data_IF_923655405672
#
_entry.id   IF_923655405672
#
_cell.length_a   1.000
_cell.length_b   1.000
_cell.length_c   1.000
_cell.angle_alpha   90.00
_cell.angle_beta   90.00
_cell.angle_gamma   90.00
#
_symmetry.space_group_name_H-M   'P 1'
#
loop_
_entity.id
_entity.type
_entity.pdbx_description
1 polymer ?
#
# COMPACT_ATOMS: atom_id res chain seq x y z
N UNK A 1 -27.47 -47.56 32.16
CA UNK A 1 -26.72 -48.67 32.43
C UNK A 1 -25.86 -48.93 33.54
N UNK A 2 -24.98 -48.01 34.27
CA UNK A 2 -25.28 -47.81 35.65
C UNK A 2 -26.58 -48.65 36.58
N UNK A 3 -27.59 -47.99 35.90
CA UNK A 3 -28.77 -49.20 37.02
C UNK A 3 -28.64 -50.56 36.75
N UNK A 4 -28.42 -51.33 35.41
CA UNK A 4 -28.33 -52.51 35.30
C UNK A 4 -27.45 -53.38 35.61
N UNK A 5 -26.22 -52.84 35.98
CA UNK A 5 -24.81 -53.40 36.32
C UNK A 5 -24.96 -53.04 38.20
N UNK A 6 -26.01 -52.15 38.32
CA UNK A 6 -26.33 -51.95 39.74
C UNK A 6 -27.39 -53.23 40.40
N UNK A 7 -28.50 -53.47 39.31
CA UNK A 7 -29.55 -54.37 39.14
C UNK A 7 -28.88 -55.73 39.39
N UNK A 8 -27.78 -56.14 38.68
CA UNK A 8 -27.06 -57.54 38.69
C UNK A 8 -26.19 -57.18 40.14
N UNK A 9 -25.94 -56.57 40.35
CA UNK A 9 -24.97 -56.56 41.96
C UNK A 9 -25.88 -57.06 42.98
N UNK A 10 -26.66 -56.25 42.98
CA UNK A 10 -28.14 -56.60 43.90
C UNK A 10 -29.03 -57.95 43.84
N UNK A 11 -28.69 -58.26 42.66
CA UNK A 11 -29.32 -60.09 42.08
C UNK A 11 -27.94 -60.52 42.90
N UNK A 12 -26.82 -60.62 43.29
CA UNK A 12 -25.66 -61.42 43.16
C UNK A 12 -25.60 -61.42 44.96
N UNK A 13 -26.05 -59.93 45.29
CA UNK A 13 -26.28 -59.57 46.95
C UNK A 13 -27.23 -61.07 47.02
N UNK A 14 -28.73 -60.18 46.91
CA UNK A 14 -29.47 -61.00 47.05
C UNK A 14 -29.45 -62.82 46.93
N UNK A 15 -28.98 -63.76 46.21
CA UNK A 15 -28.63 -64.53 45.83
C UNK A 15 -27.29 -65.07 46.93
N UNK A 16 -26.59 -64.75 46.89
CA UNK A 16 -25.52 -64.59 48.10
C UNK A 16 -26.05 -64.93 49.68
N UNK A 17 -26.73 -64.04 50.04
CA UNK A 17 -27.91 -63.82 51.26
C UNK A 17 -28.46 -65.36 51.63
N UNK A 18 -29.15 -65.84 50.46
CA UNK A 18 -30.08 -66.32 49.98
C UNK A 18 -29.68 -68.10 50.34
N UNK A 19 -28.91 -67.94 50.20
CA UNK A 19 -27.86 -69.25 50.19
C UNK A 19 -26.55 -69.52 51.80
N UNK A 20 -26.75 -68.65 52.16
CA UNK A 20 -25.94 -68.89 53.78
C UNK A 20 -24.07 -68.46 53.49
N UNK A 21 -23.93 -68.96 52.58
CA UNK A 21 -22.54 -68.60 51.96
C UNK A 21 -21.81 -67.27 51.52
N UNK A 22 -22.59 -65.73 51.94
CA UNK A 22 -22.53 -64.37 51.28
C UNK A 22 -21.53 -64.34 50.76
N UNK A 23 -19.76 -64.65 52.10
CA UNK A 23 -18.54 -63.73 51.36
C UNK A 23 -18.07 -64.87 50.00
N UNK A 24 -18.41 -66.05 50.43
CA UNK A 24 -18.03 -66.89 49.07
C UNK A 24 -18.76 -66.71 47.72
N UNK A 25 -19.71 -66.72 47.76
CA UNK A 25 -20.40 -66.41 46.38
C UNK A 25 -20.69 -64.89 45.94
N UNK A 26 -20.65 -63.77 47.00
CA UNK A 26 -20.22 -62.60 46.24
C UNK A 26 -19.15 -62.31 45.97
N UNK A 27 -18.03 -62.96 46.89
CA UNK A 27 -16.68 -62.37 46.80
C UNK A 27 -16.27 -62.72 45.72
N UNK A 28 -16.47 -63.92 45.06
CA UNK A 28 -16.02 -64.31 44.00
C UNK A 28 -17.28 -63.87 42.74
N UNK A 29 -18.56 -63.91 42.94
CA UNK A 29 -19.45 -63.28 41.47
C UNK A 29 -18.95 -62.09 41.73
N UNK A 30 -18.18 -61.35 42.72
CA UNK A 30 -17.65 -59.57 42.44
C UNK A 30 -16.65 -59.75 41.67
N UNK A 31 -15.51 -60.87 41.58
CA UNK A 31 -14.50 -60.27 41.09
C UNK A 31 -14.28 -60.80 39.68
N UNK A 32 -15.30 -61.76 39.26
CA UNK A 32 -15.35 -62.36 38.20
C UNK A 32 -16.40 -61.46 37.49
N UNK A 33 -17.22 -60.63 38.16
CA UNK A 33 -18.11 -59.28 37.30
C UNK A 33 -17.04 -58.49 37.23
N UNK A 34 -16.39 -57.77 37.51
CA UNK A 34 -15.29 -56.65 37.83
C UNK A 34 -14.38 -57.05 36.24
N UNK A 35 -13.89 -58.27 36.20
CA UNK A 35 -12.61 -58.92 35.06
C UNK A 35 -13.65 -58.99 33.74
N UNK A 36 -15.07 -59.24 34.02
CA UNK A 36 -16.23 -59.42 33.09
C UNK A 36 -16.49 -57.95 31.94
N UNK A 37 -16.98 -57.46 33.03
CA UNK A 37 -16.84 -55.64 33.14
C UNK A 37 -15.46 -55.06 32.41
N UNK A 38 -14.95 -55.59 32.84
CA UNK A 38 -13.15 -54.78 32.31
C UNK A 38 -12.99 -55.05 30.74
N UNK A 39 -13.07 -56.18 30.38
CA UNK A 39 -12.94 -57.09 28.87
C UNK A 39 -13.93 -56.98 28.21
N UNK A 40 -15.24 -56.91 28.71
CA UNK A 40 -15.94 -56.59 27.71
C UNK A 40 -16.04 -54.41 27.51
N UNK A 41 -15.08 -53.95 28.33
CA UNK A 41 -15.23 -52.34 28.40
C UNK A 41 -14.02 -52.44 27.58
N UNK A 42 -13.32 -52.78 27.44
CA UNK A 42 -11.80 -53.06 26.41
C UNK A 42 -11.98 -53.37 25.42
N UNK A 43 -12.79 -53.60 24.39
CA UNK A 43 -13.38 -53.80 23.45
C UNK A 43 -15.07 -52.82 23.31
N UNK A 44 -15.30 -52.66 24.17
CA UNK A 44 -16.36 -51.50 24.07
C UNK A 44 -15.27 -50.38 23.29
N UNK A 45 -14.95 -50.04 24.46
CA UNK A 45 -13.56 -49.05 24.13
C UNK A 45 -13.41 -48.75 22.72
N UNK A 46 -12.32 -49.76 22.47
CA UNK A 46 -11.87 -49.97 21.24
C UNK A 46 -12.55 -49.94 19.82
N UNK A 47 -13.88 -50.62 20.20
CA UNK A 47 -14.83 -50.65 19.02
C UNK A 47 -15.59 -49.14 19.29
N UNK A 48 -15.74 -48.52 20.12
CA UNK A 48 -16.05 -46.85 20.78
C UNK A 48 -14.98 -45.75 20.18
N UNK A 49 -13.85 -46.05 20.16
CA UNK A 49 -12.84 -45.04 19.09
C UNK A 49 -13.38 -44.46 18.28
N UNK A 50 -13.58 -43.00 17.84
CA UNK A 50 -14.35 -42.15 16.77
C UNK A 50 -12.94 -42.78 15.36
N UNK A 51 -13.75 -42.81 14.46
CA UNK A 51 -12.56 -43.29 12.94
C UNK A 51 -12.50 -41.78 12.17
N UNK A 52 -12.07 -40.68 12.69
CA UNK A 52 -12.19 -39.33 12.64
C UNK A 52 -11.71 -38.71 11.05
N UNK A 53 -10.68 -39.71 10.73
CA UNK A 53 -9.68 -38.92 9.40
C UNK A 53 -9.35 -39.96 8.38
N UNK A 54 -10.25 -40.98 7.88
CA UNK A 54 -10.28 -41.71 6.62
C UNK A 54 -10.48 -41.17 5.06
N UNK A 55 -11.68 -40.00 5.38
CA UNK A 55 -12.30 -39.32 4.41
C UNK A 55 -11.85 -37.86 3.87
N UNK A 56 -10.74 -37.30 4.35
CA UNK A 56 -10.50 -36.15 4.11
C UNK A 56 -9.26 -35.90 2.86
N UNK A 57 -8.83 -37.23 2.45
CA UNK A 57 -7.86 -37.43 1.34
C UNK A 57 -8.99 -37.51 -0.34
N UNK A 58 -10.08 -37.81 0.07
CA UNK A 58 -10.78 -38.01 -1.59
C UNK A 58 -11.28 -36.74 -2.06
N UNK A 59 -10.91 -35.62 -1.56
CA UNK A 59 -11.67 -34.36 -2.05
C UNK A 59 -10.51 -33.58 -2.08
N UNK A 60 -9.80 -33.16 -3.69
CA UNK A 60 -8.71 -32.01 -3.48
C UNK A 60 -9.04 -30.97 -3.44
N UNK A 61 -9.26 -29.96 -2.55
CA UNK A 61 -9.31 -28.78 -2.43
C UNK A 61 -8.45 -28.10 -1.52
N UNK A 62 -7.67 -27.04 -1.94
CA UNK A 62 -6.25 -26.48 -1.48
C UNK A 62 -7.39 -25.08 0.00
N UNK A 63 -7.08 -25.37 1.15
CA UNK A 63 -7.70 -24.58 1.35
C UNK A 63 -6.78 -25.06 2.83
N UNK A 64 -5.22 -24.35 3.27
CA UNK A 64 -4.47 -25.26 4.27
C UNK A 64 -4.60 -24.45 5.23
N UNK A 65 -5.82 -24.94 6.47
CA UNK A 65 -6.44 -24.49 7.91
C UNK A 65 -6.02 -25.70 8.69
N UNK A 66 -5.23 -26.47 9.05
CA UNK A 66 -5.24 -27.04 9.93
C UNK A 66 -5.94 -28.70 9.78
N UNK A 67 -5.04 -29.58 8.99
CA UNK A 67 -4.73 -31.08 9.15
C UNK A 67 -3.48 -30.91 10.25
N UNK A 68 -4.35 -30.61 11.30
CA UNK A 68 -4.08 -31.46 12.67
C UNK A 68 -4.24 -32.76 12.82
N UNK A 69 -2.92 -33.30 12.99
CA UNK A 69 -2.59 -34.75 13.13
C UNK A 69 -3.68 -35.40 14.15
N UNK A 70 -4.97 -35.53 14.59
CA UNK A 70 -5.09 -36.31 15.35
C UNK A 70 -4.19 -37.44 15.32
N UNK A 71 -3.65 -37.83 16.95
CA UNK A 71 -3.11 -39.49 16.60
C UNK A 71 -3.81 -40.48 15.94
N UNK A 72 -3.60 -40.75 15.31
CA UNK A 72 -3.88 -42.16 13.91
C UNK A 72 -3.59 -43.22 14.70
N UNK A 73 -2.77 -42.85 15.68
CA UNK A 73 -1.71 -44.68 15.84
C UNK A 73 -2.86 -45.16 16.66
N UNK A 74 -3.85 -44.20 17.62
CA UNK A 74 -4.75 -45.41 18.31
C UNK A 74 -6.21 -45.43 16.86
N UNK A 75 -6.45 -44.96 16.40
CA UNK A 75 -7.42 -45.33 15.61
C UNK A 75 -7.05 -46.28 14.69
N UNK A 76 -5.99 -46.28 14.35
CA UNK A 76 -5.12 -47.10 13.00
C UNK A 76 -5.14 -48.46 13.96
N UNK A 77 -4.83 -48.76 15.58
CA UNK A 77 -4.65 -50.12 15.78
C UNK A 77 -5.73 -50.64 16.17
N UNK A 78 -6.60 -49.74 16.84
CA UNK A 78 -7.99 -49.95 16.90
C UNK A 78 -8.54 -50.21 16.01
N UNK A 79 -8.36 -50.05 14.42
CA UNK A 79 -9.21 -50.37 12.68
C UNK A 79 -8.52 -52.03 12.73
N UNK A 80 -7.20 -51.93 13.07
CA UNK A 80 -6.46 -53.33 12.92
C UNK A 80 -7.06 -54.28 13.71
N UNK A 81 -6.84 -54.11 15.02
CA UNK A 81 -7.03 -54.81 16.27
C UNK A 81 -8.73 -55.36 16.03
N UNK A 82 -9.95 -54.65 15.76
CA UNK A 82 -11.15 -54.78 15.43
C UNK A 82 -11.61 -56.13 14.30
N UNK A 83 -10.49 -55.83 13.18
CA UNK A 83 -10.91 -56.46 12.19
C UNK A 83 -10.22 -57.70 12.20
N UNK A 84 -9.02 -57.97 13.03
CA UNK A 84 -8.31 -59.04 13.68
C UNK A 84 -9.42 -59.73 14.59
N UNK A 85 -9.94 -59.27 15.28
CA UNK A 85 -10.98 -59.84 16.25
C UNK A 85 -12.33 -60.57 15.77
N UNK A 86 -12.40 -59.47 14.48
CA UNK A 86 -13.59 -60.01 13.94
C UNK A 86 -13.74 -61.00 13.13
N UNK A 87 -11.96 -60.73 12.26
CA UNK A 87 -11.72 -62.38 11.64
C UNK A 87 -11.66 -63.44 12.27
N UNK A 88 -11.09 -63.61 13.65
CA UNK A 88 -10.68 -64.72 14.18
C UNK A 88 -12.27 -65.19 15.00
N UNK A 89 -12.95 -64.60 15.20
CA UNK A 89 -14.71 -64.58 15.94
C UNK A 89 -15.35 -65.48 14.50
N UNK A 90 -15.11 -64.97 13.09
CA UNK A 90 -16.06 -65.30 11.81
C UNK A 90 -15.20 -67.16 12.17
N UNK A 91 -14.19 -67.31 11.98
CA UNK A 91 -13.41 -68.21 11.67
C UNK A 91 -13.08 -69.45 12.63
N UNK A 92 -13.04 -68.79 13.87
CA UNK A 92 -12.73 -69.72 14.99
C UNK A 92 -13.87 -70.17 16.27
N UNK A 93 -14.67 -69.42 15.69
CA UNK A 93 -16.01 -69.89 16.19
C UNK A 93 -16.31 -71.06 17.46
N UNK A 94 -16.25 -72.04 16.62
CA UNK A 94 -15.95 -73.16 17.63
C UNK A 94 -15.06 -73.45 18.83
N UNK A 95 -13.89 -72.72 18.20
CA UNK A 95 -13.06 -73.11 19.49
C UNK A 95 -13.15 -72.22 20.75
N UNK A 96 -13.62 -70.87 20.02
CA UNK A 96 -14.28 -69.84 20.80
C UNK A 96 -15.25 -70.12 21.68
N UNK A 97 -16.29 -71.21 21.28
CA UNK A 97 -16.97 -71.48 22.29
C UNK A 97 -16.42 -72.53 23.37
N UNK A 98 -15.48 -73.59 23.10
CA UNK A 98 -15.40 -74.66 23.61
C UNK A 98 -14.28 -74.16 24.71
N UNK A 99 -13.67 -73.01 24.64
CA UNK A 99 -12.85 -72.02 25.27
C UNK A 99 -13.72 -71.47 26.35
N UNK A 100 -14.89 -70.68 25.70
CA UNK A 100 -16.10 -69.71 27.11
C UNK A 100 -17.03 -71.62 27.58
N UNK A 101 -17.33 -72.38 27.12
CA UNK A 101 -17.99 -73.69 27.85
C UNK A 101 -16.78 -74.36 29.08
N UNK A 102 -14.98 -74.20 28.53
CA UNK A 102 -14.38 -74.59 29.69
C UNK A 102 -14.11 -73.56 30.39
N UNK A 103 -13.98 -72.00 30.36
CA UNK A 103 -13.74 -71.43 31.78
C UNK A 103 -15.31 -70.92 32.34
N UNK A 104 -16.69 -71.26 31.99
CA UNK A 104 -17.55 -71.29 32.43
C UNK A 104 -17.64 -72.55 33.51
N UNK A 105 -17.18 -73.72 33.30
CA UNK A 105 -17.05 -74.86 33.63
C UNK A 105 -16.41 -75.06 35.10
N UNK A 106 -14.46 -74.28 34.52
CA UNK A 106 -13.99 -74.23 35.43
C UNK A 106 -14.48 -73.11 36.62
N UNK A 107 -14.94 -72.39 36.05
CA UNK A 107 -15.77 -71.33 37.39
C UNK A 107 -16.91 -71.91 38.10
N UNK A 108 -18.08 -72.79 37.30
CA UNK A 108 -18.88 -73.36 38.07
C UNK A 108 -18.43 -74.54 39.16
N UNK A 109 -17.19 -74.85 38.79
CA UNK A 109 -16.67 -75.71 39.57
C UNK A 109 -16.51 -74.80 41.24
N UNK A 110 -15.67 -73.61 41.03
CA UNK A 110 -15.80 -72.77 42.11
C UNK A 110 -17.35 -72.24 42.76
N UNK A 111 -18.14 -72.68 41.84
CA UNK A 111 -19.83 -72.36 43.05
C UNK A 111 -20.15 -73.63 43.46
N UNK A 112 -19.73 -74.82 43.04
CA UNK A 112 -20.52 -76.17 43.27
C UNK A 112 -20.96 -76.90 44.66
N UNK A 113 -20.10 -76.40 45.13
CA UNK A 113 -20.50 -76.49 46.78
C UNK A 113 -21.28 -75.55 47.31
N UNK A 114 -21.29 -74.32 46.63
CA UNK A 114 -22.37 -73.63 47.69
C UNK A 114 -23.70 -73.43 47.02
N UNK A 115 -24.02 -73.89 45.84
CA UNK A 115 -25.07 -73.90 45.07
C UNK A 115 -25.82 -75.53 45.19
N UNK A 116 -25.10 -76.27 45.42
CA UNK A 116 -25.18 -77.55 45.33
C UNK A 116 -26.12 -78.50 44.35
N UNK A 117 -25.59 -77.79 43.14
CA UNK A 117 -26.45 -78.10 42.01
C UNK A 117 -25.53 -77.50 40.60
N UNK A 118 -24.94 -78.79 40.01
CA UNK A 118 -23.97 -78.22 38.78
C UNK A 118 -24.47 -77.49 37.62
N UNK A 119 -25.57 -78.21 37.27
CA UNK A 119 -26.45 -77.38 36.17
C UNK A 119 -26.47 -75.93 36.74
N UNK A 120 -27.26 -75.50 37.92
CA UNK A 120 -27.54 -74.24 38.30
C UNK A 120 -26.24 -73.23 38.20
N UNK A 121 -25.24 -74.04 38.60
CA UNK A 121 -23.49 -72.90 39.10
C UNK A 121 -23.18 -72.88 37.81
N UNK A 122 -23.44 -73.53 36.56
CA UNK A 122 -22.33 -73.11 34.97
C UNK A 122 -23.61 -72.36 34.51
N UNK A 123 -25.03 -73.12 34.38
CA UNK A 123 -25.84 -71.46 33.88
C UNK A 123 -25.26 -69.99 34.80
N UNK A 124 -25.49 -70.13 36.14
CA UNK A 124 -25.34 -69.02 36.69
C UNK A 124 -23.79 -68.05 36.29
N UNK A 125 -22.73 -68.97 35.77
CA UNK A 125 -21.42 -68.82 35.91
C UNK A 125 -21.69 -68.08 34.30
N UNK A 126 -21.87 -69.12 33.51
CA UNK A 126 -22.09 -68.46 32.24
C UNK A 126 -23.09 -66.74 32.00
N UNK A 127 -24.13 -66.98 32.33
CA UNK A 127 -25.10 -65.82 32.89
C UNK A 127 -24.23 -64.62 33.19
N UNK A 128 -23.07 -64.74 34.76
CA UNK A 128 -22.43 -63.92 35.15
C UNK A 128 -21.32 -63.59 33.75
N UNK A 129 -20.33 -64.78 33.44
CA UNK A 129 -19.92 -64.07 32.43
C UNK A 129 -20.16 -63.27 30.94
N UNK A 130 -21.60 -63.43 30.44
CA UNK A 130 -22.11 -62.61 29.49
C UNK A 130 -22.54 -61.16 30.07
N UNK A 131 -23.34 -61.37 31.28
CA UNK A 131 -24.08 -59.91 31.66
C UNK A 131 -23.66 -59.05 31.97
N UNK A 132 -22.03 -58.83 32.50
CA UNK A 132 -21.24 -57.85 32.55
C UNK A 132 -20.05 -57.89 31.33
N UNK A 133 -19.85 -58.59 30.58
CA UNK A 133 -19.09 -58.47 29.87
C UNK A 133 -19.92 -57.48 28.69
N UNK A 134 -21.14 -57.67 28.40
CA UNK A 134 -21.91 -57.19 27.29
C UNK A 134 -22.45 -55.60 28.08
N UNK A 135 -22.35 -55.69 29.25
CA UNK A 135 -22.44 -54.17 30.40
C UNK A 135 -21.50 -53.14 29.90
N UNK A 136 -20.31 -54.17 30.47
CA UNK A 136 -18.90 -53.39 30.25
C UNK A 136 -18.77 -52.80 28.34
N UNK A 137 -18.87 -53.79 27.66
CA UNK A 137 -19.20 -53.33 26.41
C UNK A 137 -19.78 -51.86 25.72
N UNK A 138 -20.74 -52.31 26.36
CA UNK A 138 -21.64 -50.75 26.11
C UNK A 138 -21.03 -49.70 26.67
N UNK A 139 -20.92 -49.83 28.16
CA UNK A 139 -20.64 -48.81 28.70
C UNK A 139 -19.57 -48.42 28.03
N UNK A 140 -18.06 -48.37 27.75
CA UNK A 140 -17.24 -47.76 27.23
C UNK A 140 -17.54 -47.74 25.83
N UNK A 141 -18.26 -48.20 25.23
CA UNK A 141 -18.20 -48.16 23.73
C UNK A 141 -18.90 -46.87 23.59
N UNK A 142 -20.43 -46.31 24.34
CA UNK A 142 -21.16 -45.49 24.38
C UNK A 142 -20.17 -44.18 25.18
N UNK A 143 -19.44 -44.50 26.13
CA UNK A 143 -18.85 -43.54 26.84
C UNK A 143 -17.06 -42.91 25.72
N UNK A 144 -16.91 -43.60 25.07
CA UNK A 144 -15.73 -43.49 23.83
C UNK A 144 -16.30 -43.00 22.45
N UNK A 145 -17.78 -43.29 22.48
CA UNK A 145 -18.55 -42.54 21.51
C UNK A 145 -18.85 -41.25 21.59
N UNK A 146 -19.28 -41.18 22.87
CA UNK A 146 -20.40 -39.66 22.78
C UNK A 146 -19.03 -38.87 23.86
N UNK A 147 -18.06 -38.85 24.78
CA UNK A 147 -17.61 -38.12 25.42
C UNK A 147 -16.14 -37.73 24.80
N UNK A 148 -15.21 -38.80 24.37
CA UNK A 148 -14.30 -39.01 24.49
C UNK A 148 -14.38 -37.91 22.62
N UNK A 149 -15.05 -38.13 21.86
CA UNK A 149 -15.42 -37.17 20.43
C UNK A 149 -15.74 -35.58 20.88
N UNK A 150 -16.27 -35.61 21.89
CA UNK A 150 -16.55 -34.03 22.49
C UNK A 150 -15.82 -33.76 22.70
N UNK A 151 -14.87 -33.85 23.59
CA UNK A 151 -13.47 -33.52 24.13
C UNK A 151 -12.54 -33.03 23.19
N UNK A 152 -12.63 -34.01 22.03
CA UNK A 152 -11.58 -34.19 20.97
C UNK A 152 -11.95 -32.76 19.96
N UNK A 153 -13.16 -32.54 20.00
CA UNK A 153 -13.69 -31.45 19.21
C UNK A 153 -13.49 -30.12 20.13
N UNK A 154 -13.94 -30.18 21.14
CA UNK A 154 -14.22 -28.80 22.26
C UNK A 154 -12.52 -28.47 22.31
N UNK A 155 -11.51 -29.64 22.89
CA UNK A 155 -10.28 -28.97 22.21
C UNK A 155 -9.35 -28.59 21.23
N UNK A 156 -9.90 -28.86 19.57
CA UNK A 156 -9.51 -28.89 18.49
C UNK A 156 -9.90 -27.52 18.22
N UNK A 157 -11.31 -27.33 18.37
CA UNK A 157 -11.95 -25.36 18.52
C UNK A 157 -11.18 -24.33 19.41
N UNK A 158 -10.66 -24.73 20.04
CA UNK A 158 -9.47 -23.98 20.92
C UNK A 158 -8.33 -23.65 20.33
N UNK A 159 -7.89 -24.97 19.78
CA UNK A 159 -6.61 -24.37 19.45
C UNK A 159 -6.68 -23.72 18.23
N UNK A 160 -7.67 -24.16 17.21
CA UNK A 160 -7.79 -23.10 15.86
C UNK A 160 -8.70 -21.94 16.36
N UNK A 161 -9.32 -21.33 16.94
CA UNK A 161 -9.74 -20.69 17.78
C UNK A 161 -8.21 -19.52 17.94
N UNK A 162 -7.32 -20.21 18.97
CA UNK A 162 -5.57 -19.39 19.20
C UNK A 162 -5.14 -19.16 18.36
N UNK A 163 -4.96 -19.91 17.40
CA UNK A 163 -3.96 -19.87 15.75
C UNK A 163 -4.48 -18.98 15.03
N UNK A 164 -5.91 -18.97 14.75
CA UNK A 164 -6.64 -17.51 14.50
C UNK A 164 -6.84 -16.48 14.68
N UNK A 165 -6.60 -16.22 15.96
CA UNK A 165 -6.29 -15.12 17.55
C UNK A 165 -5.14 -14.46 17.05
N UNK A 166 -4.00 -15.61 17.11
CA UNK A 166 -2.79 -15.06 16.61
C UNK A 166 -2.50 -14.37 15.46
N UNK A 167 -2.79 -14.91 14.46
CA UNK A 167 -2.89 -14.79 13.16
C UNK A 167 -3.42 -13.24 13.01
N UNK A 168 -4.81 -13.04 13.22
CA UNK A 168 -5.67 -11.77 13.38
C UNK A 168 -4.77 -10.43 13.59
N UNK A 169 -4.25 -11.11 15.04
CA UNK A 169 -2.99 -10.09 15.81
C UNK A 169 -2.22 -9.42 15.12
N UNK A 170 -1.35 -10.64 14.67
CA UNK A 170 -0.60 -10.02 13.54
C UNK A 170 -0.72 -9.04 12.58
N UNK A 171 -1.61 -9.69 12.02
CA UNK A 171 -2.06 -8.85 10.61
C UNK A 171 -2.52 -7.38 11.04
N UNK A 172 -3.69 -7.53 12.12
CA UNK A 172 -3.50 -5.96 12.52
C UNK A 172 -2.19 -4.64 13.03
N UNK A 173 -1.61 -6.04 13.64
CA UNK A 173 -0.01 -5.08 13.47
C UNK A 173 0.58 -4.73 12.73
N UNK A 174 0.13 -5.56 11.56
CA UNK A 174 0.85 -4.97 9.49
C UNK A 174 -0.04 -3.97 9.30
N UNK A 175 -1.14 -4.16 9.45
CA UNK A 175 -1.80 -2.73 8.48
C UNK A 175 -1.85 -2.00 9.76
N UNK A 176 -1.25 -1.38 10.72
CA UNK A 176 -1.94 -0.41 11.81
C UNK A 176 -0.68 0.52 11.36
N UNK A 177 0.87 -0.85 11.19
CA UNK A 177 2.39 0.16 10.81
C UNK A 177 1.99 0.73 9.05
N UNK A 178 1.58 0.11 8.40
CA UNK A 178 1.35 0.93 7.41
C UNK A 178 0.40 1.86 7.14
N UNK A 179 -0.10 1.91 7.87
CA UNK A 179 -1.80 2.98 7.93
C UNK A 179 -0.62 4.07 8.28
N UNK A 180 0.37 3.97 9.69
CA UNK A 180 1.15 5.08 9.90
C UNK A 180 2.13 5.43 9.09
N UNK A 181 2.52 4.72 7.97
CA UNK A 181 3.37 5.12 7.08
C UNK A 181 2.84 5.86 6.06
N UNK A 182 1.80 5.72 5.91
CA UNK A 182 0.94 6.11 4.91
C UNK A 182 0.36 7.84 5.30
N UNK A 183 0.18 7.50 5.94
CA UNK A 183 0.21 9.36 6.63
C UNK A 183 1.44 10.18 7.13
N UNK A 184 1.93 9.09 7.39
CA UNK A 184 3.58 10.00 7.56
C UNK A 184 4.16 10.53 6.20
N UNK A 185 4.09 9.86 4.71
CA UNK A 185 3.98 9.88 3.75
C UNK A 185 3.56 10.93 2.87
N UNK A 186 2.25 11.10 3.33
CA UNK A 186 1.22 11.75 2.81
C UNK A 186 1.53 13.20 2.70
N UNK A 187 2.09 13.94 3.82
CA UNK A 187 2.45 15.29 3.73
C UNK A 187 4.17 15.64 2.91
N UNK A 188 4.63 14.73 2.62
CA UNK A 188 5.46 14.90 1.43
C UNK A 188 5.66 14.66 0.67
N UNK A 189 4.64 14.13 -0.16
CA UNK A 189 3.95 13.69 -1.42
C UNK A 189 3.54 15.25 -1.85
N UNK A 190 2.41 15.78 -0.77
CA UNK A 190 1.86 16.81 -0.96
C UNK A 190 3.00 18.17 -1.24
N UNK A 191 3.57 18.50 -0.55
CA UNK A 191 5.03 18.80 -0.77
C UNK A 191 5.75 18.65 -1.82
N UNK A 192 6.15 17.58 -2.15
CA UNK A 192 6.67 16.98 -3.58
C UNK A 192 5.84 17.67 -4.80
N UNK A 193 4.45 17.95 -4.73
CA UNK A 193 4.08 17.51 -5.76
C UNK A 193 3.57 19.52 -6.23
N UNK A 194 3.48 20.01 -5.13
CA UNK A 194 3.84 21.59 -4.86
C UNK A 194 4.97 21.98 -5.52
N UNK A 195 5.86 21.38 -5.03
CA UNK A 195 7.26 22.08 -5.84
C UNK A 195 7.46 21.57 -7.11
N UNK A 196 6.80 20.34 -7.48
CA UNK A 196 6.98 20.27 -9.01
C UNK A 196 6.22 21.27 -9.74
N UNK A 197 4.69 21.33 -9.39
CA UNK A 197 3.61 22.72 -10.21
C UNK A 197 4.69 23.72 -9.97
N UNK A 198 5.68 24.27 -9.30
CA UNK A 198 6.38 25.85 -9.31
C UNK A 198 7.43 25.75 -10.14
N UNK A 199 8.22 24.40 -10.19
CA UNK A 199 9.37 24.15 -11.26
C UNK A 199 9.05 23.94 -12.31
N UNK A 200 7.52 23.41 -12.68
CA UNK A 200 7.51 23.53 -14.22
C UNK A 200 6.72 25.06 -14.25
N UNK A 201 6.35 26.22 -13.60
CA UNK A 201 6.05 26.93 -14.25
C UNK A 201 7.15 27.89 -14.78
N UNK A 202 8.06 27.92 -13.88
CA UNK A 202 9.49 28.74 -14.02
C UNK A 202 10.02 27.97 -15.16
N UNK A 203 9.94 26.76 -15.37
CA UNK A 203 10.96 26.20 -16.47
C UNK A 203 10.19 26.47 -17.90
N UNK A 204 9.23 26.95 -17.85
CA UNK A 204 8.45 27.60 -18.73
C UNK A 204 8.38 28.64 -19.22
N UNK A 205 8.53 29.30 -18.25
CA UNK A 205 8.54 31.04 -18.72
C UNK A 205 10.23 31.24 -18.95
N UNK A 206 10.85 30.32 -18.41
CA UNK A 206 12.47 30.27 -19.12
C UNK A 206 12.55 29.69 -20.61
N UNK A 207 12.01 28.85 -20.72
CA UNK A 207 11.37 28.29 -21.90
C UNK A 207 11.21 29.82 -23.01
N UNK A 208 10.22 30.14 -22.51
CA UNK A 208 9.42 31.53 -23.20
C UNK A 208 11.07 32.69 -23.16
N UNK A 209 11.62 33.04 -22.65
CA UNK A 209 13.03 33.81 -22.59
C UNK A 209 14.18 33.39 -23.68
N UNK A 210 13.77 31.95 -23.38
CA UNK A 210 14.84 31.43 -24.89
C UNK A 210 14.49 31.63 -26.24
N UNK A 211 12.97 31.34 -26.20
CA UNK A 211 11.77 31.89 -27.40
C UNK A 211 12.16 32.91 -28.22
N UNK A 212 12.14 33.84 -27.09
CA UNK A 212 11.93 35.68 -27.40
C UNK A 212 13.48 36.14 -27.84
N UNK A 213 14.45 35.51 -27.19
CA UNK A 213 16.34 35.68 -27.45
C UNK A 213 15.92 35.18 -29.13
N UNK A 214 15.11 34.10 -29.62
CA UNK A 214 15.59 33.56 -30.59
C UNK A 214 15.02 34.56 -31.68
N UNK A 215 13.67 35.23 -31.29
CA UNK A 215 13.13 36.27 -32.20
C UNK A 215 14.18 37.54 -32.30
N UNK A 216 14.65 38.20 -31.15
CA UNK A 216 15.60 39.22 -30.94
C UNK A 216 16.85 38.73 -32.18
N UNK A 217 17.56 37.77 -31.96
CA UNK A 217 18.40 37.50 -33.14
C UNK A 217 18.15 37.25 -34.75
N UNK A 218 16.89 36.57 -34.78
CA UNK A 218 16.27 36.67 -36.37
C UNK A 218 15.98 38.08 -36.55
N UNK A 219 16.09 38.90 -35.85
CA UNK A 219 15.49 40.29 -36.81
C UNK A 219 16.58 41.36 -36.85
N UNK A 220 17.73 40.95 -35.69
CA UNK A 220 19.06 41.32 -35.43
C UNK A 220 20.12 40.92 -36.95
N UNK A 221 19.75 39.91 -37.51
CA UNK A 221 19.81 38.85 -38.41
C UNK A 221 20.02 39.24 -39.91
N UNK A 222 18.41 40.21 -39.95
CA UNK A 222 18.13 40.48 -41.25
C UNK A 222 18.74 41.37 -42.47
N UNK A 223 19.89 41.93 -41.82
CA UNK A 223 20.11 42.90 -42.43
C UNK A 223 21.95 42.91 -42.27
N UNK A 224 22.75 42.87 -43.31
CA UNK A 224 24.37 42.44 -42.31
C UNK A 224 24.79 43.81 -41.93
N UNK A 225 24.11 44.89 -42.33
CA UNK A 225 24.95 46.24 -42.07
C UNK A 225 24.16 46.52 -40.44
N UNK A 226 22.85 46.20 -40.71
CA UNK A 226 22.17 45.94 -38.97
C UNK A 226 23.08 45.34 -37.63
N UNK A 227 23.27 43.79 -38.60
CA UNK A 227 23.91 42.75 -37.48
C UNK A 227 25.13 43.35 -37.59
N UNK A 228 26.30 44.44 -38.43
CA UNK A 228 27.51 44.60 -38.05
C UNK A 228 27.53 45.66 -36.97
N UNK A 229 26.24 46.35 -36.86
CA UNK A 229 26.51 47.85 -36.48
C UNK A 229 25.99 47.50 -34.87
N UNK A 230 24.88 46.47 -34.45
CA UNK A 230 24.16 45.63 -33.14
C UNK A 230 25.43 45.10 -32.67
N UNK A 231 25.77 43.96 -33.80
CA UNK A 231 27.54 43.21 -32.89
C UNK A 231 28.91 44.66 -32.42
N UNK A 232 28.62 45.57 -32.75
CA UNK A 232 29.39 46.90 -32.37
C UNK A 232 28.88 47.40 -30.69
N UNK A 233 27.45 47.38 -31.13
CA UNK A 233 27.27 47.93 -29.80
C UNK A 233 27.43 47.02 -28.55
N UNK A 234 27.21 45.56 -29.00
CA UNK A 234 27.27 44.79 -27.85
C UNK A 234 26.13 44.30 -27.12
N UNK A 235 25.05 44.71 -27.14
CA UNK A 235 24.23 44.55 -26.77
C UNK A 235 23.95 43.58 -25.38
N UNK A 236 23.63 44.18 -24.12
CA UNK A 236 23.58 42.67 -22.94
C UNK A 236 22.15 41.87 -23.26
N UNK A 237 22.40 40.47 -22.91
CA UNK A 237 21.54 39.67 -22.85
C UNK A 237 20.09 40.32 -22.30
N UNK A 238 18.85 39.73 -23.09
CA UNK A 238 17.62 39.89 -22.69
C UNK A 238 17.26 39.40 -21.17
N UNK A 239 16.98 40.53 -20.03
CA UNK A 239 16.41 40.20 -18.42
C UNK A 239 14.97 40.16 -18.34
N UNK A 240 14.97 41.05 -19.06
CA UNK A 240 13.23 41.08 -18.47
C UNK A 240 11.95 40.63 -19.54
N UNK A 241 11.27 39.83 -19.77
CA UNK A 241 10.71 38.58 -20.89
C UNK A 241 9.71 39.88 -21.29
N UNK A 242 8.92 40.52 -20.59
CA UNK A 242 7.94 41.93 -20.88
C UNK A 242 8.10 42.87 -22.29
N UNK A 243 9.93 43.22 -21.76
CA UNK A 243 10.54 44.11 -22.28
C UNK A 243 11.65 43.72 -22.81
N UNK A 244 11.79 43.29 -24.08
CA UNK A 244 13.12 42.42 -24.90
C UNK A 244 13.99 43.44 -25.06
N UNK A 245 13.88 44.95 -24.88
CA UNK A 245 15.34 45.48 -24.88
C UNK A 245 15.46 46.73 -23.71
N UNK A 246 14.85 46.01 -22.54
CA UNK A 246 14.89 46.23 -21.23
C UNK A 246 16.09 46.29 -20.96
N UNK A 247 17.43 47.30 -20.58
CA UNK A 247 18.67 46.66 -19.47
C UNK A 247 19.91 46.34 -21.17
N UNK A 248 19.26 46.10 -22.22
CA UNK A 248 20.07 45.86 -23.41
C UNK A 248 21.38 46.89 -23.43
N UNK A 249 20.73 47.98 -23.57
CA UNK A 249 21.36 49.41 -24.18
C UNK A 249 22.45 50.52 -23.34
N UNK A 250 22.62 49.73 -22.06
CA UNK A 250 23.51 50.58 -20.87
C UNK A 250 22.83 51.48 -20.00
N UNK A 251 21.01 51.25 -20.28
CA UNK A 251 19.72 52.20 -19.14
C UNK A 251 20.39 53.37 -19.50
N UNK A 252 21.04 54.54 -20.01
CA UNK A 252 21.40 55.44 -20.09
C UNK A 252 20.39 56.06 -21.21
N UNK A 253 19.73 57.35 -20.74
CA UNK A 253 18.88 58.33 -21.76
C UNK A 253 20.06 59.41 -22.57
N UNK A 254 21.22 59.49 -21.69
CA UNK A 254 22.01 60.75 -22.28
C UNK A 254 23.05 59.82 -22.00
N UNK A 255 24.18 60.22 -23.22
CA UNK A 255 25.80 60.29 -22.88
C UNK A 255 26.03 61.08 -23.70
N UNK A 256 27.47 61.38 -23.16
CA UNK A 256 28.11 62.31 -24.00
C UNK A 256 27.46 63.63 -24.70
N UNK A 257 27.81 64.23 -26.04
CA UNK A 257 26.54 64.76 -26.05
C UNK A 257 25.47 64.74 -27.17
N UNK A 258 24.97 63.56 -26.34
CA UNK A 258 23.64 62.80 -27.18
C UNK A 258 22.90 62.49 -25.82
N UNK A 259 21.61 63.00 -26.34
CA UNK A 259 20.18 62.61 -25.42
C UNK A 259 18.88 62.39 -26.22
N UNK A 260 18.67 61.83 -25.36
CA UNK A 260 17.55 60.63 -26.12
C UNK A 260 16.32 60.70 -25.33
N UNK A 261 14.81 61.20 -25.86
CA UNK A 261 13.94 61.63 -24.88
C UNK A 261 12.43 61.00 -25.92
N UNK A 262 11.24 61.53 -25.49
CA UNK A 262 10.39 60.80 -25.84
C UNK A 262 9.22 61.67 -25.91
N UNK A 263 8.53 62.32 -26.53
CA UNK A 263 6.90 63.22 -26.72
C UNK A 263 5.63 61.83 -27.18
N UNK A 264 4.42 62.29 -26.38
CA UNK A 264 3.91 61.39 -26.45
C UNK A 264 2.04 62.08 -26.56
N UNK A 265 1.44 61.65 -27.78
CA UNK A 265 0.38 62.38 -28.18
C UNK A 265 -0.93 60.56 -27.84
N UNK A 266 -1.79 61.29 -26.44
CA UNK A 266 -2.75 60.11 -26.62
C UNK A 266 -3.87 60.60 -27.43
N UNK A 267 -4.87 60.03 -27.86
CA UNK A 267 -6.05 59.54 -28.62
C UNK A 267 -6.67 59.18 -27.73
N UNK A 268 -7.51 59.82 -27.20
CA UNK A 268 -9.10 59.12 -25.79
C UNK A 268 -9.79 58.17 -26.60
N UNK A 269 -9.94 58.07 -27.74
CA UNK A 269 -10.92 56.86 -28.59
C UNK A 269 -9.79 55.89 -29.00
N UNK A 270 -8.95 55.98 -28.73
CA UNK A 270 -7.80 54.87 -29.29
C UNK A 270 -7.13 54.03 -27.69
N UNK A 271 -7.38 52.47 -28.21
CA UNK A 271 -6.10 51.57 -26.95
C UNK A 271 -4.68 52.19 -27.28
N UNK A 272 -4.77 52.81 -28.06
CA UNK A 272 -2.85 53.19 -28.74
C UNK A 272 -3.10 54.93 -28.26
N UNK A 273 -1.29 54.88 -28.03
CA UNK A 273 -0.88 56.15 -27.67
C UNK A 273 0.41 56.21 -28.70
N UNK A 274 0.38 57.16 -29.60
CA UNK A 274 1.38 57.90 -31.02
C UNK A 274 2.91 58.43 -29.83
N UNK A 275 3.90 57.62 -29.77
CA UNK A 275 5.21 58.07 -29.07
C UNK A 275 6.12 58.05 -30.32
N UNK A 276 6.60 59.59 -29.94
CA UNK A 276 7.83 60.05 -31.05
C UNK A 276 8.76 59.65 -30.24
N UNK A 277 9.87 58.92 -30.43
CA UNK A 277 11.25 58.75 -30.34
C UNK A 277 12.39 59.76 -30.55
N UNK A 278 13.14 60.85 -29.89
CA UNK A 278 13.84 61.55 -30.43
C UNK A 278 15.69 61.43 -29.74
N UNK A 279 16.28 61.30 -30.82
CA UNK A 279 17.69 61.51 -30.44
C UNK A 279 18.33 62.76 -30.85
N UNK A 280 18.34 63.38 -30.77
CA UNK A 280 19.39 64.85 -30.54
C UNK A 280 20.54 64.92 -30.03
N UNK A 281 21.36 66.01 -30.38
CA UNK A 281 22.93 66.87 -30.22
C UNK A 281 22.36 67.21 -28.85
N UNK A 282 22.85 67.53 -27.32
CA UNK A 282 22.29 68.93 -26.41
C UNK A 282 23.31 69.83 -27.19
N UNK A 283 24.46 70.15 -27.97
CA UNK A 283 24.81 71.11 -28.14
C UNK A 283 24.00 71.61 -29.89
N UNK A 284 23.01 72.28 -30.12
CA UNK A 284 22.52 72.56 -31.30
C UNK A 284 23.87 73.34 -32.53
N UNK A 285 24.93 73.66 -32.25
CA UNK A 285 26.20 74.08 -32.95
C UNK A 285 26.68 73.14 -32.84
N UNK A 286 26.70 72.14 -32.81
CA UNK A 286 27.94 70.62 -32.68
C UNK A 286 27.26 70.35 -34.06
N UNK A 287 28.61 69.05 -34.61
CA UNK A 287 28.56 68.19 -35.80
C UNK A 287 27.31 67.37 -35.97
N UNK A 288 26.79 67.40 -36.94
CA UNK A 288 25.25 66.82 -37.43
C UNK A 288 25.38 65.28 -37.50
N UNK A 289 24.42 64.56 -37.01
CA UNK A 289 24.52 63.39 -36.84
C UNK A 289 24.92 62.71 -38.25
N UNK A 290 26.04 62.13 -38.20
CA UNK A 290 26.87 61.53 -39.61
C UNK A 290 26.84 60.08 -39.62
N UNK A 291 25.53 59.30 -39.81
CA UNK A 291 25.66 58.47 -40.22
C UNK A 291 23.96 58.02 -39.49
N UNK A 292 23.44 56.49 -40.10
CA UNK A 292 21.64 56.18 -39.94
C UNK A 292 22.44 56.07 -38.38
N UNK A 293 20.79 56.11 -37.67
CA UNK A 293 20.34 55.48 -36.43
C UNK A 293 19.79 54.33 -35.94
N UNK A 294 19.76 53.48 -35.75
CA UNK A 294 18.97 52.47 -35.72
C UNK A 294 18.09 52.49 -34.44
N UNK A 295 16.69 52.29 -34.08
CA UNK A 295 16.01 52.68 -33.06
C UNK A 295 15.03 51.26 -33.35
N UNK A 296 15.66 50.55 -31.66
CA UNK A 296 14.83 48.97 -31.42
C UNK A 296 13.83 49.01 -30.67
N UNK A 297 13.19 48.69 -31.19
CA UNK A 297 11.52 48.33 -30.63
C UNK A 297 11.42 47.43 -30.23
N UNK A 298 10.36 46.97 -29.50
CA UNK A 298 9.83 45.96 -28.46
C UNK A 298 9.63 44.53 -30.47
N UNK A 299 9.76 43.33 -29.95
CA UNK A 299 9.64 42.83 -31.23
C UNK A 299 8.52 42.39 -31.32
N UNK A 300 7.33 42.61 -30.59
CA UNK A 300 6.00 42.76 -31.40
C UNK A 300 5.81 43.40 -32.79
N UNK A 301 6.42 44.44 -32.91
CA UNK A 301 6.29 45.10 -34.06
C UNK A 301 7.07 44.19 -35.35
N UNK A 302 6.73 44.62 -36.55
CA UNK A 302 6.23 43.88 -37.47
C UNK A 302 8.09 43.97 -38.21
N UNK A 303 8.59 45.10 -37.97
CA UNK A 303 10.48 45.06 -38.20
C UNK A 303 10.46 46.12 -37.13
N UNK A 304 11.05 45.55 -35.94
CA UNK A 304 11.23 46.31 -34.93
C UNK A 304 13.11 46.64 -34.70
N UNK A 305 13.62 46.72 -35.64
CA UNK A 305 14.48 47.83 -36.02
C UNK A 305 14.03 48.45 -37.29
N UNK A 306 14.40 49.76 -36.58
CA UNK A 306 14.08 50.97 -37.80
C UNK A 306 15.00 51.74 -38.00
N UNK A 307 15.86 51.61 -39.40
CA UNK A 307 16.54 52.57 -39.39
C UNK A 307 16.27 54.17 -39.68
N UNK A 308 16.90 54.93 -39.18
CA UNK A 308 16.53 56.63 -39.46
C UNK A 308 17.60 57.06 -40.09
N UNK A 309 17.76 57.66 -41.11
CA UNK A 309 18.55 58.87 -41.48
C UNK A 309 18.48 60.35 -41.11
N UNK A 310 19.52 60.50 -39.76
CA UNK A 310 19.36 61.84 -39.25
C UNK A 310 18.80 63.15 -40.26
N UNK A 311 18.07 64.05 -39.86
CA UNK A 311 18.24 65.36 -40.55
C UNK A 311 18.67 66.69 -39.65
N UNK A 312 20.09 66.63 -40.04
CA UNK A 312 21.14 67.54 -39.23
C UNK A 312 21.22 66.78 -37.67
N UNK A 313 21.18 67.68 -36.76
CA UNK A 313 21.14 67.01 -35.54
C UNK A 313 20.00 66.71 -34.20
N UNK A 314 19.24 65.39 -35.62
CA UNK A 314 17.94 65.33 -34.83
C UNK A 314 17.79 63.91 -35.82
N UNK A 315 17.38 62.98 -34.84
CA UNK A 315 16.87 61.97 -35.58
C UNK A 315 15.59 61.15 -34.90
N UNK A 316 14.21 61.40 -35.73
CA UNK A 316 13.25 60.90 -34.95
C UNK A 316 12.30 59.68 -35.68
N UNK A 317 11.61 59.26 -35.12
CA UNK A 317 11.38 57.87 -34.97
C UNK A 317 9.53 58.05 -34.53
N UNK A 318 8.53 57.50 -35.08
CA UNK A 318 7.07 57.82 -34.28
C UNK A 318 6.76 56.59 -34.71
N UNK A 319 5.88 55.96 -33.47
CA UNK A 319 5.07 54.37 -33.55
C UNK A 319 3.78 54.70 -33.03
N UNK A 320 2.87 53.56 -32.73
CA UNK A 320 2.08 53.53 -32.17
C UNK A 320 1.88 52.47 -31.13
N UNK A 321 1.74 52.48 -30.20
CA UNK A 321 2.40 51.62 -28.68
C UNK A 321 0.35 51.12 -27.89
N UNK A 322 0.47 50.58 -27.36
CA UNK A 322 -0.51 49.83 -26.67
C UNK A 322 -0.05 50.19 -25.11
N UNK A 323 1.28 49.94 -24.76
CA UNK A 323 1.88 49.79 -23.59
C UNK A 323 3.16 50.28 -23.92
N UNK A 324 3.77 51.02 -22.70
CA UNK A 324 4.80 51.00 -22.87
C UNK A 324 6.37 50.13 -22.56
N UNK A 325 7.14 50.39 -23.22
CA UNK A 325 8.40 49.55 -23.36
C UNK A 325 9.67 50.38 -23.67
N UNK A 326 10.87 49.69 -23.52
CA UNK A 326 12.38 50.36 -23.32
C UNK A 326 12.46 50.25 -25.11
N UNK A 327 13.25 51.45 -25.49
CA UNK A 327 13.50 51.66 -26.46
C UNK A 327 14.71 51.85 -26.73
N UNK A 328 15.68 50.95 -27.21
CA UNK A 328 16.84 51.28 -27.52
C UNK A 328 17.58 52.01 -29.11
N UNK A 329 18.61 52.92 -29.00
CA UNK A 329 19.06 53.33 -29.70
C UNK A 329 20.18 53.23 -30.46
N UNK A 330 20.97 52.80 -31.21
CA UNK A 330 22.33 52.68 -31.72
C UNK A 330 22.42 53.65 -33.03
N UNK A 331 23.70 54.45 -32.89
CA UNK A 331 24.10 54.95 -34.15
C UNK A 331 25.46 54.04 -34.30
N UNK A 332 25.88 54.77 -35.76
CA UNK A 332 26.62 54.05 -36.51
C UNK A 332 28.01 54.06 -36.04
N UNK A 333 28.47 54.69 -35.25
CA UNK A 333 29.81 54.96 -34.23
C UNK A 333 30.01 53.98 -33.21
N UNK A 334 28.68 53.12 -32.90
CA UNK A 334 28.66 51.86 -31.81
C UNK A 334 27.98 52.67 -30.75
N UNK A 335 27.78 53.94 -30.48
CA UNK A 335 26.70 54.44 -29.65
C UNK A 335 25.72 54.08 -29.37
N UNK A 336 25.38 53.60 -28.17
CA UNK A 336 23.80 53.06 -27.92
C UNK A 336 23.44 54.02 -26.76
N UNK A 337 21.93 53.93 -26.37
CA UNK A 337 21.14 54.73 -25.62
C UNK A 337 20.09 53.82 -25.21
N UNK A 338 19.21 54.40 -23.98
CA UNK A 338 18.38 52.99 -23.80
C UNK A 338 17.37 54.27 -22.91
N UNK A 339 15.74 54.17 -23.66
CA UNK A 339 15.01 55.08 -22.96
C UNK A 339 13.93 54.11 -22.07
N UNK A 340 13.57 53.76 -21.21
CA UNK A 340 12.58 53.18 -20.42
C UNK A 340 11.31 53.84 -20.56
N UNK A 341 10.65 53.62 -21.76
CA UNK A 341 9.43 54.54 -21.18
C UNK A 341 7.93 53.66 -20.17
N UNK A 342 8.52 53.13 -19.63
CA UNK A 342 7.65 53.07 -18.35
C UNK A 342 7.94 53.75 -17.06
N UNK A 343 9.35 53.69 -16.86
CA UNK A 343 10.02 55.21 -16.40
C UNK A 343 9.45 56.67 -16.43
N UNK A 344 8.94 56.51 -17.26
CA UNK A 344 9.11 58.23 -18.02
C UNK A 344 7.68 58.63 -17.30
N UNK A 345 7.67 59.92 -16.40
CA UNK A 345 6.14 60.22 -15.94
C UNK A 345 5.44 60.89 -16.73
N UNK A 346 5.56 61.24 -17.94
CA UNK A 346 4.86 61.77 -19.05
C UNK A 346 3.95 60.98 -20.04
N UNK A 347 4.13 59.48 -19.44
CA UNK A 347 3.62 58.46 -19.71
C UNK A 347 2.41 57.77 -19.06
N UNK A 348 0.98 58.21 -19.30
CA UNK A 348 -0.29 58.04 -18.76
C UNK A 348 0.00 56.33 -17.88
N UNK A 349 -0.61 56.41 -16.56
CA UNK A 349 -0.38 55.22 -15.93
C UNK A 349 -1.46 53.77 -16.86
N UNK A 350 -2.51 53.89 -17.54
CA UNK A 350 -2.76 53.03 -18.25
C UNK A 350 -2.03 52.67 -19.16
N UNK A 351 -1.13 53.22 -19.72
CA UNK A 351 0.02 52.51 -20.67
C UNK A 351 1.22 52.13 -19.52
N UNK A 352 0.99 51.88 -18.78
CA UNK A 352 2.71 51.46 -17.57
C UNK A 352 1.91 50.08 -17.17
N UNK A 353 2.75 48.85 -17.75
CA UNK A 353 3.01 47.42 -17.47
C UNK A 353 3.29 48.04 -16.00
N UNK A 354 2.40 46.97 -14.61
CA UNK A 354 3.69 46.38 -13.78
C UNK A 354 4.68 45.62 -13.85
N UNK A 355 5.49 46.16 -13.58
CA UNK A 355 7.07 45.17 -13.51
C UNK A 355 6.89 43.52 -12.41
N UNK A 356 6.02 42.95 -13.24
CA UNK A 356 5.43 41.48 -12.30
C UNK A 356 6.48 40.44 -12.32
N UNK A 357 7.29 39.93 -13.53
CA UNK A 357 7.99 39.29 -13.90
C UNK A 357 9.33 38.88 -12.99
N UNK A 358 9.88 38.29 -12.34
CA UNK A 358 11.27 37.84 -11.84
C UNK A 358 12.19 38.25 -13.13
N UNK A 359 13.92 38.95 -13.21
CA UNK A 359 14.12 38.46 -14.19
C UNK A 359 14.87 37.40 -14.18
N UNK A 360 15.35 37.05 -15.52
CA UNK A 360 15.76 35.19 -15.75
C UNK A 360 16.69 34.63 -14.65
N UNK A 361 17.84 35.59 -13.97
CA UNK A 361 18.91 35.35 -13.12
C UNK A 361 18.03 34.90 -11.57
N UNK A 362 17.04 35.64 -11.41
CA UNK A 362 16.45 35.82 -9.93
C UNK A 362 15.33 34.07 -10.27
N UNK A 363 14.86 33.80 -11.36
CA UNK A 363 13.51 32.67 -11.70
C UNK A 363 14.88 31.82 -11.81
N UNK A 364 16.16 31.68 -12.26
CA UNK A 364 16.99 30.53 -12.56
C UNK A 364 18.00 30.06 -10.60
N UNK A 365 17.77 31.32 -10.05
CA UNK A 365 17.92 31.03 -8.88
C UNK A 365 16.99 30.37 -7.83
N UNK A 366 15.65 30.92 -8.37
CA UNK A 366 14.13 30.48 -7.56
C UNK A 366 14.49 28.54 -8.07
N UNK A 367 14.51 28.59 -9.21
CA UNK A 367 15.12 26.93 -10.23
C UNK A 367 15.32 26.46 -8.62
N UNK A 368 16.76 26.82 -9.07
CA UNK A 368 17.91 25.68 -8.47
C UNK A 368 17.50 25.80 -6.80
N UNK A 369 16.94 26.39 -5.70
CA UNK A 369 16.60 26.70 -5.01
C UNK A 369 15.53 25.82 -4.52
N UNK A 370 14.62 25.08 -4.95
CA UNK A 370 13.45 24.82 -5.32
C UNK A 370 13.50 23.23 -5.57
N UNK A 371 14.31 23.02 -6.62
CA UNK A 371 14.73 21.72 -7.21
C UNK A 371 15.76 21.19 -5.84
N UNK A 372 16.65 21.91 -5.48
CA UNK A 372 17.07 21.64 -3.93
C UNK A 372 16.20 21.05 -3.03
N UNK A 373 15.07 22.24 -2.68
CA UNK A 373 14.47 21.41 -1.29
C UNK A 373 13.58 20.46 -2.24
N UNK A 374 13.06 20.02 -3.35
CA UNK A 374 12.48 18.57 -3.83
C UNK A 374 13.06 17.67 -3.59
N UNK A 375 15.11 18.07 -3.64
CA UNK A 375 15.72 16.94 -3.85
C UNK A 375 15.69 16.54 -2.55
N UNK A 376 15.90 16.72 -1.34
CA UNK A 376 15.78 16.93 -0.16
C UNK A 376 14.35 16.22 0.65
N UNK A 377 13.47 15.72 0.15
CA UNK A 377 12.01 15.10 0.40
C UNK A 377 12.23 13.75 0.63
N UNK A 378 12.03 13.13 1.57
CA UNK A 378 12.70 11.47 1.60
C UNK A 378 11.27 11.12 1.60
N UNK A 379 11.14 10.04 0.56
CA UNK A 379 9.81 9.21 0.65
C UNK A 379 10.18 7.90 1.34
N UNK A 380 11.13 7.45 1.57
CA UNK A 380 11.86 6.38 2.03
C UNK A 380 12.60 6.58 3.24
N UNK A 381 12.88 6.20 4.16
CA UNK A 381 13.87 6.23 5.08
C UNK A 381 14.56 4.25 4.79
#
# INVERSE_FOLDING_TARGET
>A
MILFISAGFFAVFVLALAKGSFFSIFGLSLIVALASVFVGGFLGFLFGIPKVLQNANAAGQENSAEKIVSNTNLEQISDWLTKIIVGISLTQMPLLRNEFAALASNLSEGFSEEFGNADFSYAYSCSLLLFYSVCGFILMYLWARTHLLVQLDNLRRQLIAADIKKAIAQNTETVTNIDKKVNDLGPNIKKAMDLSVQISEIRQELAEFEKQRKILQIAESKDSTIQTIIANAQPLPMTVLDDGQKNRWGSQHEFDNYILFAEYTHYPTSFNFLVQVTLQTKDPNASPLNGDVFFMLHTSYLDPIVKVSPNGNIAIHSFYSTEAFTVGVVFNNGLKLELDLNKDPKVPPEYKYEEKLPTEDEMKNQLSKLEEELAKIQFFN
#
